data_IF_713178067731
#
_entry.id   IF_713178067731
#
_cell.length_a   1.000
_cell.length_b   1.000
_cell.length_c   1.000
_cell.angle_alpha   90.00
_cell.angle_beta   90.00
_cell.angle_gamma   90.00
#
_symmetry.space_group_name_H-M   'P 1'
#
loop_
_entity.id
_entity.type
_entity.pdbx_description
1 polymer ?
#
# COMPACT_ATOMS: atom_id res chain seq x y z
N UNK A 1 17.94 5.62 1.82
CA UNK A 1 17.53 6.65 1.02
C UNK A 1 16.59 5.79 0.14
N UNK A 2 15.33 6.01 0.56
CA UNK A 2 14.02 5.61 -0.95
C UNK A 2 14.29 5.99 -1.82
N UNK A 3 14.18 4.74 -3.06
CA UNK A 3 13.92 5.83 -4.57
C UNK A 3 13.75 6.19 -4.88
N UNK A 4 12.37 6.79 -4.49
CA UNK A 4 11.18 7.97 -5.03
C UNK A 4 10.00 7.48 -3.91
N UNK A 5 9.40 8.66 -3.88
CA UNK A 5 7.99 8.69 -2.77
C UNK A 5 7.01 8.29 -4.06
N UNK A 6 5.88 7.92 -3.63
CA UNK A 6 4.45 7.03 -4.84
C UNK A 6 3.78 7.28 -3.57
N UNK A 7 2.40 8.21 -4.41
CA UNK A 7 1.16 8.32 -3.53
C UNK A 7 0.73 7.05 -4.04
N UNK A 8 -0.35 6.57 -3.03
CA UNK A 8 -0.96 5.10 -2.85
C UNK A 8 -2.18 5.15 -3.37
N UNK A 9 -2.52 6.53 -4.17
CA UNK A 9 -3.79 6.84 -5.55
C UNK A 9 -2.83 6.09 -6.71
N UNK A 10 -1.57 6.15 -7.01
CA UNK A 10 -0.67 5.94 -8.18
C UNK A 10 -0.45 4.54 -8.07
N UNK A 11 -0.90 3.50 -7.05
CA UNK A 11 -0.56 2.34 -6.96
C UNK A 11 -1.80 1.36 -7.44
N UNK A 12 -1.35 0.16 -8.03
CA UNK A 12 -2.48 -0.73 -8.85
C UNK A 12 -3.04 -1.86 -7.34
N UNK A 13 -4.16 -1.82 -6.75
CA UNK A 13 -4.46 -2.89 -5.68
C UNK A 13 -4.63 -4.65 -7.10
N UNK A 14 -4.13 -4.78 -5.76
CA UNK A 14 -4.00 -6.43 -6.50
C UNK A 14 -4.68 -7.75 -5.46
N UNK A 15 -5.74 -8.07 -6.10
CA UNK A 15 -6.14 -8.44 -4.76
C UNK A 15 -6.02 -10.22 -4.92
N UNK A 16 -5.37 -10.93 -5.97
CA UNK A 16 -4.57 -11.83 -5.12
C UNK A 16 -3.63 -11.92 -4.25
N UNK A 17 -2.64 -10.55 -3.91
CA UNK A 17 -1.58 -10.61 -3.44
C UNK A 17 -2.33 -10.01 -2.07
N UNK A 18 -3.27 -9.60 -2.04
CA UNK A 18 -3.72 -8.28 -0.84
C UNK A 18 -3.00 -7.41 -0.73
N UNK A 19 -1.98 -7.12 -2.08
CA UNK A 19 -1.40 -5.92 -1.82
C UNK A 19 -1.30 -4.80 -3.01
N UNK A 20 -0.84 -3.60 -2.29
CA UNK A 20 -0.86 -2.42 -3.37
C UNK A 20 0.46 -2.81 -4.48
N UNK A 21 0.64 -2.65 -5.65
CA UNK A 21 1.71 -2.79 -6.71
C UNK A 21 1.59 -1.75 -7.32
N UNK A 22 3.21 -1.62 -7.60
CA UNK A 22 3.42 -0.18 -8.64
C UNK A 22 5.10 -0.89 -9.70
N UNK A 23 5.06 -0.11 -11.06
CA UNK A 23 6.36 -0.80 -11.41
C UNK A 23 7.07 -0.39 -11.41
N UNK A 24 8.09 -1.26 -10.76
CA UNK A 24 9.34 -1.47 -10.86
C UNK A 24 10.41 -0.88 -12.38
N UNK A 25 11.56 -0.11 -12.20
CA UNK A 25 12.27 -0.02 -13.08
C UNK A 25 13.25 -1.68 -13.70
N UNK A 26 13.31 -2.48 -12.76
CA UNK A 26 13.98 -3.62 -13.40
C UNK A 26 13.00 -4.53 -13.49
N UNK A 27 11.81 -4.37 -14.04
CA UNK A 27 11.10 -5.00 -14.71
C UNK A 27 10.04 -5.43 -14.06
N UNK A 28 10.21 -6.16 -12.28
CA UNK A 28 9.24 -5.91 -11.71
C UNK A 28 8.69 -5.31 -11.12
N UNK A 29 7.67 -6.00 -10.33
CA UNK A 29 6.73 -4.87 -9.13
C UNK A 29 7.25 -4.75 -7.64
N UNK A 30 7.09 -3.28 -7.32
CA UNK A 30 6.74 -2.79 -5.69
C UNK A 30 5.82 -3.60 -5.21
N UNK A 31 5.89 -4.20 -4.06
CA UNK A 31 4.51 -4.37 -3.46
C UNK A 31 4.74 -4.36 -1.79
N UNK A 32 3.30 -3.52 -1.33
CA UNK A 32 3.29 -3.47 -0.03
C UNK A 32 2.05 -4.10 0.73
N UNK A 33 2.10 -4.86 1.55
CA UNK A 33 0.47 -5.13 1.81
C UNK A 33 -0.78 -4.88 2.76
N UNK A 34 -1.60 -4.42 2.33
CA UNK A 34 -2.55 -3.86 3.06
C UNK A 34 -2.52 -3.76 3.96
N UNK A 35 -2.57 -5.32 4.91
CA UNK A 35 -2.18 -5.51 6.25
C UNK A 35 -0.91 -4.52 7.19
N UNK A 36 0.11 -4.32 6.16
CA UNK A 36 1.12 -3.35 6.57
C UNK A 36 1.05 -1.90 6.69
N UNK A 37 0.03 -1.67 5.68
CA UNK A 37 -0.40 0.04 5.81
C UNK A 37 -0.96 0.03 6.76
N UNK A 38 -1.75 -1.10 7.60
CA UNK A 38 -2.79 -0.76 8.44
C UNK A 38 -2.08 -0.55 10.07
N UNK A 39 -0.25 -1.23 9.71
CA UNK A 39 0.34 -1.39 11.05
C UNK A 39 1.40 0.05 10.51
N UNK A 40 1.46 0.83 9.87
CA UNK A 40 1.56 2.49 9.58
C UNK A 40 3.11 1.93 8.87
N UNK A 41 3.17 0.74 8.22
CA UNK A 41 4.36 0.79 7.30
C UNK A 41 4.21 1.44 6.21
N UNK A 42 5.32 1.77 5.61
CA UNK A 42 5.10 2.99 3.87
C UNK A 42 6.57 2.30 3.60
N UNK A 43 7.34 1.16 3.57
CA UNK A 43 8.35 0.53 2.96
C UNK A 43 7.52 -0.60 1.75
N UNK A 44 7.46 0.04 0.27
CA UNK A 44 6.76 -0.99 -0.82
C UNK A 44 8.18 -1.27 -1.51
N UNK A 45 8.71 -2.87 -1.29
CA UNK A 45 9.88 -3.59 -2.06
C UNK A 45 9.80 -4.04 -2.96
N UNK A 46 10.94 -4.47 -4.09
CA UNK A 46 10.99 -4.88 -5.33
C UNK A 46 11.28 -6.38 -4.90
N UNK A 47 10.79 -7.56 -5.08
CA UNK A 47 11.25 -8.81 -4.55
C UNK A 47 12.62 -9.14 -5.41
N UNK A 48 12.60 -8.71 -6.77
CA UNK A 48 14.10 -8.48 -7.72
C UNK A 48 15.47 -8.23 -7.28
N UNK A 49 15.32 -6.96 -6.95
CA UNK A 49 16.76 -6.27 -7.05
C UNK A 49 16.81 -5.43 -5.46
N UNK A 50 16.17 -5.81 -4.24
CA UNK A 50 16.16 -5.11 -3.10
C UNK A 50 15.95 -3.92 -2.96
N UNK A 51 15.33 -2.87 -4.05
CA UNK A 51 15.28 -1.79 -4.42
C UNK A 51 13.50 -1.37 -3.18
N UNK A 52 13.60 0.00 -2.40
CA UNK A 52 12.31 0.00 -2.32
C UNK A 52 12.05 1.75 -2.72
N UNK A 53 10.77 2.30 -2.27
CA UNK A 53 10.19 3.30 -2.42
C UNK A 53 9.29 3.27 -1.38
N UNK A 54 9.16 4.76 -0.84
CA UNK A 54 8.33 5.12 0.38
C UNK A 54 7.13 5.34 -0.15
N UNK A 55 5.68 5.34 0.27
CA UNK A 55 4.31 4.93 0.29
C UNK A 55 3.97 6.58 0.73
N UNK A 56 3.14 7.51 0.28
CA UNK A 56 2.73 7.98 0.87
C UNK A 56 1.21 7.83 0.88
N UNK A 57 0.59 7.62 2.26
CA UNK A 57 -0.66 7.61 2.45
C UNK A 57 -1.09 8.15 3.72
N UNK A 58 -2.70 8.55 4.06
CA UNK A 58 -3.28 8.40 5.43
C UNK A 58 -3.60 7.19 5.38
N UNK A 59 -3.00 7.15 7.04
CA UNK A 59 -3.40 5.49 7.57
C UNK A 59 -5.29 5.65 8.26
N UNK A 60 -5.77 6.46 8.24
CA UNK A 60 -6.87 6.33 8.92
C UNK A 60 -7.71 5.70 7.41
N UNK A 61 -7.43 6.02 6.46
CA UNK A 61 -8.05 5.54 4.85
C UNK A 61 -7.92 3.69 4.85
N UNK A 62 -7.16 3.37 5.72
CA UNK A 62 -6.28 1.66 5.51
C UNK A 62 -7.08 1.07 7.49
N UNK A 63 -7.56 2.09 8.78
CA UNK A 63 -7.96 1.80 9.44
C UNK A 63 -9.25 1.35 9.85
N UNK A 64 -9.90 2.24 9.00
CA UNK A 64 -11.21 2.95 8.43
C UNK A 64 -12.35 1.26 8.37
N UNK A 65 -11.35 0.13 7.42
CA UNK A 65 -11.62 -1.03 6.77
C UNK A 65 -12.11 -1.93 8.12
N UNK A 66 -11.49 -1.80 9.21
CA UNK A 66 -12.01 -2.43 10.43
C UNK A 66 -13.48 -2.12 11.15
N UNK A 67 -13.84 -1.25 10.87
CA UNK A 67 -15.00 -0.30 11.85
C UNK A 67 -16.08 -0.16 10.51
N UNK A 68 -16.42 -0.38 9.49
CA UNK A 68 -17.31 0.48 8.49
C UNK A 68 -18.45 -1.16 8.63
N UNK A 69 -18.36 -2.30 9.34
CA UNK A 69 -19.37 -2.75 9.94
C UNK A 69 -20.21 -2.56 10.35
N UNK A 70 -20.09 -1.57 11.78
CA UNK A 70 -20.68 -0.94 12.57
C UNK A 70 -21.57 0.37 12.46
N UNK A 71 -21.53 1.55 11.45
CA UNK A 71 -22.54 2.46 10.86
C UNK A 71 -23.36 2.29 9.64
N UNK A 72 -24.43 1.70 10.12
CA UNK A 72 -25.34 2.04 9.60
C UNK A 72 -26.01 3.48 10.53
N UNK A 73 -25.75 4.70 9.70
CA UNK A 73 -26.32 5.74 10.26
C UNK A 73 -27.07 6.13 9.15
N UNK A 74 -28.18 6.12 9.03
CA UNK A 74 -29.42 6.60 10.51
C UNK A 74 -29.27 8.12 10.49
N UNK A 75 -29.36 8.92 9.34
CA UNK A 75 -30.41 10.00 9.63
C UNK A 75 -30.81 10.00 8.05
#
# INVERSE_FOLDING_TARGET
MSYDEVEIEDMEWNEELQAYTYLCPCGDLFQIMKEDLKLGEEIARCPSYSLYITIVYNIEDFLVDSDQNRRNKGL
#
